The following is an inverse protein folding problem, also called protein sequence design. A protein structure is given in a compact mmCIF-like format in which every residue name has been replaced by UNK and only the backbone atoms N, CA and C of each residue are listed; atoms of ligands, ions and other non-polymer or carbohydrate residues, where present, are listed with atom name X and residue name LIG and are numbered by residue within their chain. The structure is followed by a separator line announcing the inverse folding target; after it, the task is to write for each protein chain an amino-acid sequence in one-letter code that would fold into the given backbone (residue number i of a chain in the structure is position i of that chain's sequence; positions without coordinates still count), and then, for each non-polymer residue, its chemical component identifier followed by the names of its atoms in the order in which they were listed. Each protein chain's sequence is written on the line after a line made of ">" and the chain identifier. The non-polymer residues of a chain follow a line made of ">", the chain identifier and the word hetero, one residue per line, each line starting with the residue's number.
data_IF_756488682831
#
_entry.id   IF_756488682831
#
_cell.length_a   1.000
_cell.length_b   1.000
_cell.length_c   1.000
_cell.angle_alpha   90.00
_cell.angle_beta   90.00
_cell.angle_gamma   90.00
#
_symmetry.space_group_name_H-M   'P 1'
#
loop_
_entity.id
_entity.type
_entity.pdbx_description
1 polymer ?
#
# COMPACT_ATOMS: atom_id res chain seq x y z
N UNK A 1 37.92 -5.88 16.77
CA UNK A 1 36.75 -5.01 16.75
C UNK A 1 36.68 -4.64 15.02
N UNK A 2 36.24 -5.42 14.50
CA UNK A 2 35.38 -5.27 13.09
C UNK A 2 34.45 -4.37 13.26
N UNK A 3 34.37 -2.99 12.62
CA UNK A 3 33.48 -1.96 12.55
C UNK A 3 32.34 -2.60 11.27
N UNK A 4 31.17 -3.45 11.98
CA UNK A 4 30.20 -3.23 10.84
C UNK A 4 29.89 -2.26 10.26
N UNK A 5 30.43 -2.63 9.07
CA UNK A 5 30.36 -1.27 8.29
C UNK A 5 28.43 -1.42 7.55
N UNK A 6 27.85 -1.22 8.09
CA UNK A 6 26.31 -1.32 7.12
C UNK A 6 26.41 -1.16 5.94
N UNK A 7 25.89 -2.52 5.16
CA UNK A 7 26.28 -2.07 3.90
C UNK A 7 25.51 -1.14 2.98
N UNK A 8 26.46 -0.07 2.45
CA UNK A 8 25.58 1.18 1.75
C UNK A 8 24.53 0.98 0.91
N UNK A 9 23.57 1.36 0.74
CA UNK A 9 22.45 1.55 0.10
C UNK A 9 22.60 2.70 -1.30
N UNK A 10 22.20 2.70 -2.62
CA UNK A 10 22.00 3.47 -3.64
C UNK A 10 20.48 3.65 -4.12
N UNK A 11 20.19 4.79 -4.65
CA UNK A 11 19.04 4.90 -4.98
C UNK A 11 19.12 6.02 -6.54
N UNK A 12 18.88 5.23 -7.51
CA UNK A 12 19.32 5.74 -8.96
C UNK A 12 17.64 5.71 -9.45
N UNK A 13 16.75 7.06 -9.89
CA UNK A 13 16.03 7.45 -10.63
C UNK A 13 16.02 6.74 -12.16
N UNK A 14 14.38 5.71 -12.63
CA UNK A 14 14.88 5.19 -13.92
C UNK A 14 14.18 6.15 -14.85
N UNK A 15 13.96 5.92 -16.17
CA UNK A 15 13.35 6.53 -16.89
C UNK A 15 12.05 6.27 -16.61
N UNK A 16 10.97 7.04 -16.85
CA UNK A 16 9.86 7.03 -16.11
C UNK A 16 8.88 6.25 -17.64
N UNK A 17 8.03 5.03 -17.55
CA UNK A 17 7.66 4.75 -18.79
C UNK A 17 5.63 4.78 -18.15
N UNK A 18 5.17 5.45 -19.37
CA UNK A 18 4.36 5.98 -19.09
C UNK A 18 3.46 5.32 -20.02
N UNK A 19 2.09 4.96 -19.68
CA UNK A 19 1.27 4.76 -21.31
C UNK A 19 1.28 6.01 -22.70
N UNK A 20 0.75 5.39 -23.67
CA UNK A 20 0.53 6.05 -24.53
C UNK A 20 -0.13 7.19 -24.75
N UNK A 21 -1.36 7.11 -23.99
CA UNK A 21 -2.49 8.36 -23.20
C UNK A 21 -2.03 9.23 -22.21
N UNK A 22 -1.01 8.98 -22.25
CA UNK A 22 -1.30 9.66 -20.38
C UNK A 22 -0.70 11.20 -20.28
N UNK A 23 -1.50 11.18 -19.70
CA UNK A 23 -1.73 13.00 -19.55
C UNK A 23 -0.89 12.92 -17.65
N UNK A 24 -0.55 14.77 -16.74
CA UNK A 24 -0.39 14.83 -16.27
C UNK A 24 -1.99 15.34 -15.70
N UNK A 25 -3.29 14.52 -15.66
CA UNK A 25 -4.41 15.20 -15.27
C UNK A 25 -4.76 15.36 -13.62
N UNK A 26 -3.79 14.48 -13.62
CA UNK A 26 -3.98 14.54 -11.62
C UNK A 26 -3.39 15.72 -11.06
N UNK A 27 -2.54 16.22 -11.56
CA UNK A 27 -1.87 16.96 -11.22
C UNK A 27 -2.94 18.81 -11.03
N UNK A 28 -3.00 19.36 -9.87
CA UNK A 28 -3.22 20.65 -9.60
C UNK A 28 -2.10 21.78 -9.62
N UNK A 29 -1.74 22.46 -10.57
CA UNK A 29 -1.27 23.85 -10.85
C UNK A 29 0.43 23.19 -10.86
N UNK A 30 1.16 24.06 -11.31
CA UNK A 30 2.81 23.72 -11.92
C UNK A 30 4.04 24.31 -11.17
N UNK A 31 4.66 24.10 -10.22
CA UNK A 31 4.26 22.32 -9.99
C UNK A 31 2.81 22.22 -9.06
N UNK A 32 2.89 20.92 -8.58
CA UNK A 32 1.68 20.51 -8.14
C UNK A 32 1.78 20.87 -7.21
N UNK A 33 0.48 21.27 -6.58
CA UNK A 33 -0.19 21.90 -4.99
C UNK A 33 -1.31 20.98 -4.52
N UNK A 34 -2.08 20.25 -5.13
CA UNK A 34 -3.00 19.09 -5.08
C UNK A 34 -2.83 18.29 -6.28
N UNK A 35 -3.36 17.34 -5.80
CA UNK A 35 -4.03 16.18 -6.68
C UNK A 35 -5.54 15.61 -7.31
N UNK A 36 -5.91 14.85 -8.00
CA UNK A 36 -6.97 14.81 -8.22
C UNK A 36 -7.08 13.52 -8.98
N UNK A 37 -8.46 13.08 -8.68
CA UNK A 37 -8.92 11.27 -9.43
C UNK A 37 -9.22 12.21 -11.08
N UNK A 38 -8.22 11.76 -12.11
CA UNK A 38 -8.86 12.27 -13.58
C UNK A 38 -9.93 11.39 -14.01
N UNK A 39 -10.18 9.98 -13.28
CA UNK A 39 -11.03 9.31 -14.36
C UNK A 39 -12.64 9.23 -14.08
N UNK A 40 -13.77 9.57 -15.17
CA UNK A 40 -15.09 9.17 -14.49
C UNK A 40 -15.36 8.13 -13.73
N UNK A 41 -14.26 7.16 -13.41
CA UNK A 41 -14.74 5.85 -12.19
C UNK A 41 -14.58 6.70 -11.11
N UNK A 42 -14.07 7.74 -10.46
CA UNK A 42 -14.39 7.93 -9.68
C UNK A 42 -15.42 9.33 -9.15
N UNK A 43 -16.20 9.40 -8.27
CA UNK A 43 -16.95 10.07 -7.93
C UNK A 43 -16.67 10.27 -5.84
N UNK A 44 -16.36 11.77 -6.21
CA UNK A 44 -16.20 12.07 -4.83
C UNK A 44 -17.91 12.26 -4.41
N UNK A 45 -17.94 12.28 -2.62
CA UNK A 45 -18.94 11.42 -2.01
C UNK A 45 -19.31 12.77 -1.24
N UNK A 46 -20.85 13.76 -1.69
CA UNK A 46 -21.01 14.87 -0.98
C UNK A 46 -21.28 15.17 0.16
N UNK A 47 -20.82 15.77 0.72
CA UNK A 47 -21.19 15.88 2.55
C UNK A 47 -22.81 15.50 2.81
N UNK A 48 -24.23 16.22 1.75
CA UNK A 48 -25.17 15.37 2.34
C UNK A 48 -25.39 14.01 1.79
N UNK A 49 -24.53 13.23 0.86
CA UNK A 49 -24.85 11.96 0.40
C UNK A 49 -24.49 11.50 1.86
N UNK A 50 -23.08 11.55 2.48
CA UNK A 50 -22.44 10.90 3.93
C UNK A 50 -23.12 11.24 4.79
N UNK A 51 -23.77 12.07 5.06
CA UNK A 51 -25.11 12.52 6.40
C UNK A 51 -26.14 11.90 5.98
N UNK A 52 -26.84 11.16 4.93
CA UNK A 52 -28.11 10.87 4.63
C UNK A 52 -27.98 9.13 4.44
N UNK A 53 -26.58 8.49 4.07
CA UNK A 53 -26.30 7.21 4.15
C UNK A 53 -25.90 6.79 5.55
N UNK A 54 -25.16 7.71 6.49
CA UNK A 54 -25.18 7.58 7.49
C UNK A 54 -26.40 7.59 8.66
N UNK A 55 -27.46 8.21 8.25
CA UNK A 55 -29.16 8.18 9.19
C UNK A 55 -29.76 7.13 8.30
N UNK A 56 -29.54 6.27 6.96
CA UNK A 56 -30.46 5.49 6.56
C UNK A 56 -29.61 3.89 6.46
N UNK A 57 -28.40 3.74 6.61
CA UNK A 57 -27.82 2.83 6.41
C UNK A 57 -28.20 2.10 8.05
N UNK A 58 -28.44 0.86 8.32
CA UNK A 58 -28.66 -0.10 9.39
C UNK A 58 -26.76 0.11 9.60
N UNK A 59 -26.87 -0.08 10.67
CA UNK A 59 -25.41 -0.34 11.59
C UNK A 59 -25.18 -1.71 11.41
N UNK A 60 -24.99 -2.78 10.32
CA UNK A 60 -24.26 -3.55 9.96
C UNK A 60 -22.94 -3.80 10.76
N UNK A 61 -22.75 -2.84 12.22
CA UNK A 61 -21.46 -3.61 12.85
C UNK A 61 -21.53 -4.94 13.22
N UNK A 62 -20.71 -5.95 13.16
CA UNK A 62 -20.86 -7.24 13.64
C UNK A 62 -20.23 -6.55 15.39
N UNK A 63 -20.81 -6.62 16.03
CA UNK A 63 -20.25 -7.04 17.38
C UNK A 63 -18.90 -7.43 17.90
N UNK A 64 -17.80 -6.55 18.07
CA UNK A 64 -16.48 -7.52 17.83
C UNK A 64 -17.04 -8.16 19.15
N UNK A 65 -16.50 -9.55 19.16
CA UNK A 65 -17.15 -10.75 19.84
C UNK A 65 -15.67 -10.52 21.35
N UNK A 66 -16.27 -10.41 22.10
CA UNK A 66 -15.95 -9.80 23.68
C UNK A 66 -14.25 -10.94 24.02
N UNK A 67 -15.24 -12.02 23.50
CA UNK A 67 -13.26 -12.99 23.16
C UNK A 67 -12.65 -12.85 22.29
N UNK A 68 -11.50 -12.19 22.17
CA UNK A 68 -10.45 -12.15 21.24
C UNK A 68 -10.15 -13.40 20.61
N UNK A 69 -10.18 -14.61 21.25
CA UNK A 69 -10.11 -16.25 20.95
C UNK A 69 -10.65 -16.48 19.59
N UNK A 70 -12.11 -15.74 19.54
CA UNK A 70 -12.86 -16.04 18.06
C UNK A 70 -12.07 -14.74 16.95
N UNK A 71 -11.45 -14.73 17.19
CA UNK A 71 -10.87 -13.94 16.05
C UNK A 71 -9.88 -14.78 15.17
N UNK A 72 -9.18 -14.47 14.32
CA UNK A 72 -7.98 -14.49 13.04
C UNK A 72 -7.18 -15.02 14.24
N UNK A 73 -6.52 -16.23 13.81
CA UNK A 73 -5.15 -17.18 14.45
C UNK A 73 -4.51 -16.10 13.59
N UNK A 74 -3.49 -15.44 15.09
CA UNK A 74 -2.69 -14.81 14.79
C UNK A 74 -1.43 -15.59 14.88
N UNK A 75 -0.45 -15.70 13.48
CA UNK A 75 0.71 -16.70 13.34
C UNK A 75 2.24 -16.04 13.55
N UNK A 76 2.95 -16.41 14.46
CA UNK A 76 4.49 -15.72 14.15
C UNK A 76 4.86 -16.18 12.90
N UNK A 77 5.52 -15.06 12.31
CA UNK A 77 5.99 -15.19 11.02
C UNK A 77 7.57 -15.78 10.72
N UNK A 78 7.70 -16.48 10.23
CA UNK A 78 8.64 -17.56 9.08
C UNK A 78 9.71 -16.58 8.74
N UNK A 79 10.08 -15.68 9.60
CA UNK A 79 11.26 -14.54 8.47
C UNK A 79 12.50 -15.40 8.07
N UNK A 80 13.09 -17.13 8.72
CA UNK A 80 14.49 -17.32 8.58
C UNK A 80 14.58 -18.25 6.81
N UNK A 81 13.64 -18.35 6.48
CA UNK A 81 13.95 -19.08 4.64
C UNK A 81 13.97 -18.52 3.70
N UNK A 82 14.78 -17.46 3.17
CA UNK A 82 14.50 -16.99 1.88
C UNK A 82 14.30 -18.13 1.03
N UNK A 83 13.57 -17.32 -0.05
CA UNK A 83 13.52 -18.22 -1.44
C UNK A 83 13.99 -18.20 -2.84
N UNK A 84 14.91 -19.10 -2.69
CA UNK A 84 16.14 -18.91 -3.54
C UNK A 84 15.70 -18.54 -4.95
N UNK A 85 14.45 -18.94 -5.56
CA UNK A 85 13.77 -18.67 -6.66
C UNK A 85 12.51 -18.13 -6.61
N UNK A 86 12.02 -17.23 -5.39
CA UNK A 86 10.70 -17.02 -5.26
C UNK A 86 10.95 -15.49 -4.74
N UNK A 87 9.16 -14.66 -4.61
CA UNK A 87 9.34 -13.43 -4.03
C UNK A 87 8.24 -13.80 -3.03
N UNK A 88 8.79 -13.40 -2.04
CA UNK A 88 7.44 -13.45 -0.57
C UNK A 88 7.09 -12.41 0.11
N UNK A 89 5.96 -12.52 0.15
CA UNK A 89 5.17 -11.73 0.61
C UNK A 89 4.58 -12.45 2.13
N UNK A 90 5.08 -11.81 3.47
CA UNK A 90 4.41 -11.59 4.69
C UNK A 90 3.45 -10.96 4.94
N UNK A 91 2.57 -10.85 5.29
CA UNK A 91 1.15 -10.26 5.71
C UNK A 91 1.19 -9.76 7.34
N UNK A 92 1.18 -8.86 7.86
CA UNK A 92 1.12 -8.57 9.03
C UNK A 92 0.09 -7.94 9.43
N UNK A 93 -0.66 -7.49 8.83
CA UNK A 93 -2.13 -7.30 9.45
C UNK A 93 -2.73 -5.69 8.61
N UNK A 94 -3.74 -5.62 7.98
CA UNK A 94 -4.45 -4.66 7.70
C UNK A 94 -3.90 -4.41 5.85
N UNK A 95 -2.89 -3.64 5.53
CA UNK A 95 -2.15 -3.15 4.61
C UNK A 95 -0.73 -3.70 4.27
N UNK A 96 -0.44 -3.42 6.18
CA UNK A 96 1.10 -4.18 6.08
C UNK A 96 1.50 -5.37 5.97
N UNK A 97 2.72 -5.31 4.81
CA UNK A 97 3.08 -6.50 4.06
C UNK A 97 4.78 -5.93 4.23
N UNK A 98 5.43 -7.25 4.54
CA UNK A 98 7.14 -7.16 4.28
C UNK A 98 7.25 -8.36 3.21
N UNK A 99 7.64 -7.50 2.27
CA UNK A 99 8.24 -8.15 0.98
C UNK A 99 9.77 -8.60 0.57
N UNK A 100 10.10 -9.85 0.80
CA UNK A 100 11.43 -10.12 0.30
C UNK A 100 12.07 -10.73 -1.51
N UNK A 101 13.01 -9.99 -1.56
CA UNK A 101 13.20 -10.34 -3.67
C UNK A 101 13.90 -11.86 -2.82
N UNK A 102 13.77 -12.50 -4.44
CA UNK A 102 15.10 -13.62 -4.12
C UNK A 102 16.32 -13.14 -4.02
N UNK A 103 17.16 -14.22 -3.44
CA UNK A 103 18.23 -13.87 -2.90
C UNK A 103 18.81 -14.16 -4.61
N UNK A 104 20.12 -13.18 -4.82
CA UNK A 104 20.60 -13.14 -6.32
C UNK A 104 22.09 -13.57 -5.90
N UNK A 105 22.34 -14.57 -6.65
CA UNK A 105 24.39 -15.16 -6.51
C UNK A 105 24.38 -15.43 -5.09
N UNK A 106 25.77 -14.69 -4.47
CA UNK A 106 26.04 -15.21 -3.02
C UNK A 106 25.20 -15.09 -2.19
N UNK A 107 24.26 -14.02 -2.46
CA UNK A 107 23.54 -13.17 -1.47
C UNK A 107 23.03 -14.07 -0.38
N UNK A 108 22.75 -13.80 0.75
CA UNK A 108 22.00 -14.99 2.01
C UNK A 108 20.50 -14.53 1.82
N UNK A 109 20.11 -13.36 1.23
CA UNK A 109 18.68 -12.86 1.17
C UNK A 109 18.48 -11.85 0.06
N UNK A 110 17.25 -11.68 -0.15
CA UNK A 110 17.08 -10.47 -1.36
C UNK A 110 16.75 -9.31 -0.58
N UNK A 111 16.40 -7.95 -1.12
CA UNK A 111 16.10 -7.08 -0.37
C UNK A 111 14.89 -6.97 0.15
N UNK A 112 14.42 -6.39 1.14
CA UNK A 112 13.38 -6.72 2.30
C UNK A 112 13.00 -5.25 2.02
N UNK A 113 11.64 -5.33 1.62
CA UNK A 113 10.44 -4.16 1.52
C UNK A 113 9.49 -4.37 2.45
N UNK A 114 8.70 -3.22 3.32
CA UNK A 114 7.91 -3.04 4.18
C UNK A 114 6.99 -1.75 3.02
N UNK A 115 5.84 -2.73 3.03
CA UNK A 115 4.63 -1.72 2.60
C UNK A 115 3.83 -1.07 3.64
N UNK A 116 3.40 -0.31 3.36
CA UNK A 116 2.32 0.26 4.63
C UNK A 116 2.32 -0.07 6.04
N UNK A 117 3.79 -0.02 6.82
CA UNK A 117 3.58 -0.28 8.37
C UNK A 117 3.20 0.25 8.96
N UNK A 118 2.32 -0.39 9.59
CA UNK A 118 1.65 0.00 10.88
C UNK A 118 1.19 -1.27 12.07
N UNK A 119 1.83 -0.84 12.95
CA UNK A 119 2.28 -1.74 14.06
C UNK A 119 1.21 -0.72 15.36
N UNK A 120 0.75 0.28 15.70
CA UNK A 120 0.59 0.87 16.55
C UNK A 120 -1.24 0.83 16.27
N UNK A 121 -1.88 0.12 18.02
CA UNK A 121 -3.31 0.09 18.32
C UNK A 121 -4.07 0.68 18.16
N UNK A 122 -3.90 2.10 17.62
CA UNK A 122 -4.59 3.20 17.17
C UNK A 122 -4.11 3.55 16.52
N UNK A 123 -4.75 4.05 14.88
CA UNK A 123 -4.63 4.55 13.66
C UNK A 123 -5.37 5.82 13.91
N UNK A 124 -4.85 7.20 14.08
CA UNK A 124 -5.33 8.49 13.56
C UNK A 124 -4.35 9.94 14.35
N UNK A 125 -4.90 10.68 14.61
CA UNK A 125 -4.06 12.11 15.03
C UNK A 125 -3.37 11.48 16.24
N UNK A 126 -2.25 11.91 16.48
CA UNK A 126 -1.05 11.52 17.72
C UNK A 126 -1.47 9.77 17.81
N UNK A 127 -1.68 9.07 17.37
CA UNK A 127 -2.15 7.55 18.10
C UNK A 127 -3.31 8.08 18.77
N UNK A 128 -4.33 8.97 19.60
CA UNK A 128 -5.07 8.95 20.17
C UNK A 128 -6.22 9.42 19.89
N UNK A 129 -6.51 9.34 18.37
CA UNK A 129 -8.28 9.66 18.13
C UNK A 129 -8.49 8.73 17.43
N UNK A 130 -9.24 7.37 16.54
CA UNK A 130 -9.07 7.29 15.60
C UNK A 130 -9.45 5.14 16.09
N UNK A 131 -9.84 4.31 14.72
CA UNK A 131 -10.23 3.04 15.29
C UNK A 131 -9.11 2.48 16.06
N UNK A 132 -9.23 1.70 16.92
CA UNK A 132 -8.20 0.42 17.67
C UNK A 132 -8.80 -0.56 16.96
N UNK A 133 -7.35 -1.10 16.84
CA UNK A 133 -7.00 -2.51 16.13
C UNK A 133 -7.37 -3.78 16.94
N UNK A 134 -8.36 -4.65 16.76
CA UNK A 134 -8.47 -5.84 17.07
C UNK A 134 -7.49 -7.11 17.13
N UNK A 135 -6.55 -7.56 16.05
CA UNK A 135 -5.85 -8.84 15.53
C UNK A 135 -4.43 -7.41 16.30
N UNK A 136 -3.81 -8.09 16.84
CA UNK A 136 -2.70 -7.65 17.24
C UNK A 136 -1.80 -8.27 15.86
N UNK A 137 -0.25 -7.49 15.87
CA UNK A 137 0.35 -7.05 14.93
C UNK A 137 1.11 -8.92 15.06
N UNK A 138 1.40 -9.98 14.14
CA UNK A 138 2.11 -10.83 13.92
C UNK A 138 3.93 -11.17 15.16
N UNK A 139 3.99 -10.00 15.29
CA UNK A 139 5.30 -10.01 15.70
C UNK A 139 5.38 -8.24 15.85
N UNK A 140 6.57 -8.01 16.84
CA UNK A 140 6.73 -6.58 17.77
C UNK A 140 8.15 -6.37 16.30
N UNK A 141 8.25 -4.62 16.01
CA UNK A 141 8.92 -4.74 15.16
C UNK A 141 10.33 -5.22 15.46
N UNK A 142 11.39 -5.43 16.48
CA UNK A 142 12.31 -5.40 17.06
C UNK A 142 12.68 -7.12 16.42
N UNK A 143 11.42 -7.55 16.62
CA UNK A 143 11.31 -9.27 15.47
C UNK A 143 11.58 -9.89 14.33
N UNK A 144 11.19 -8.27 13.73
CA UNK A 144 11.46 -8.17 12.20
C UNK A 144 13.24 -8.38 11.68
N UNK A 145 13.10 -9.32 11.07
CA UNK A 145 14.60 -9.41 9.96
C UNK A 145 14.84 -7.94 9.71
N UNK A 146 15.72 -7.55 9.31
CA UNK A 146 16.44 -6.12 8.69
C UNK A 146 15.43 -5.44 7.12
N UNK A 147 15.07 -5.12 7.52
CA UNK A 147 14.78 -4.20 6.38
C UNK A 147 15.11 -2.93 6.19
N UNK A 148 15.50 -2.50 4.72
CA UNK A 148 16.30 -2.32 3.34
C UNK A 148 15.07 -0.88 2.67
N UNK A 149 13.90 -0.81 3.01
CA UNK A 149 13.26 0.32 2.43
C UNK A 149 11.63 0.15 2.96
N UNK A 150 10.99 1.06 2.54
CA UNK A 150 9.69 1.24 3.28
C UNK A 150 9.28 2.39 1.84
N UNK A 151 8.01 1.44 1.75
CA UNK A 151 7.22 1.87 0.09
C UNK A 151 5.71 2.72 0.78
N UNK A 152 5.22 3.94 0.95
CA UNK A 152 3.98 4.13 1.22
C UNK A 152 3.40 4.82 0.32
N UNK A 153 2.16 3.97 0.08
CA UNK A 153 1.04 4.18 -0.94
C UNK A 153 0.24 5.64 -0.75
N UNK A 154 0.24 6.39 0.47
CA UNK A 154 -0.59 7.54 0.50
C UNK A 154 -0.71 7.66 2.50
N UNK A 155 -0.98 9.17 2.93
CA UNK A 155 -0.50 9.72 3.44
C UNK A 155 -1.91 8.88 5.14
N UNK A 156 -2.89 8.14 4.72
CA UNK A 156 -3.87 8.38 5.56
C UNK A 156 -2.86 7.40 7.13
N UNK A 157 -3.37 7.76 8.02
CA UNK A 157 -3.36 7.13 9.34
C UNK A 157 -2.86 5.68 9.36
N UNK A 158 -3.33 5.05 8.33
CA UNK A 158 -3.64 3.52 8.89
C UNK A 158 -2.96 2.89 7.73
N UNK A 159 -2.07 3.73 6.85
CA UNK A 159 -1.14 3.46 5.71
C UNK A 159 -0.04 4.46 6.45
N UNK A 160 0.46 4.90 7.10
CA UNK A 160 1.53 6.03 7.35
C UNK A 160 1.32 6.45 8.87
N UNK A 161 1.96 5.20 9.90
CA UNK A 161 2.08 5.33 11.51
C UNK A 161 3.31 5.55 11.43
N UNK A 162 3.50 7.11 12.21
CA UNK A 162 4.28 7.95 12.69
C UNK A 162 4.95 6.89 14.37
N UNK A 163 4.27 6.29 15.09
CA UNK A 163 4.91 5.30 15.98
C UNK A 163 5.66 4.54 15.46
N UNK A 164 5.12 3.46 14.13
CA UNK A 164 5.92 2.42 13.83
C UNK A 164 7.09 3.12 12.96
N UNK A 165 7.17 3.68 12.30
CA UNK A 165 8.18 4.52 11.31
C UNK A 165 9.76 5.22 12.62
N UNK A 166 8.81 5.27 13.22
CA UNK A 166 10.14 5.99 14.41
C UNK A 166 10.58 5.05 14.84
N UNK A 167 10.19 4.20 15.40
CA UNK A 167 10.53 2.62 15.62
C UNK A 167 11.42 1.74 14.63
N UNK A 168 11.06 1.79 13.26
CA UNK A 168 11.98 1.28 12.79
C UNK A 168 13.31 2.17 11.94
N UNK A 169 13.38 3.42 12.14
CA UNK A 169 14.06 4.68 11.90
C UNK A 169 15.34 4.00 12.93
N UNK A 170 14.64 3.78 14.09
CA UNK A 170 16.12 3.95 15.29
C UNK A 170 16.09 2.41 15.27
N UNK A 171 15.82 1.27 15.34
CA UNK A 171 16.33 -0.26 15.00
C UNK A 171 17.10 -0.09 13.50
N UNK A 172 17.25 0.40 12.47
CA UNK A 172 17.93 0.78 11.53
C UNK A 172 18.90 1.91 11.51
N UNK A 173 19.12 2.53 12.83
CA UNK A 173 20.05 3.32 12.77
C UNK A 173 19.99 4.61 11.50
N UNK A 174 19.05 5.21 11.37
CA UNK A 174 18.73 5.80 10.53
C UNK A 174 19.46 5.19 8.88
N UNK A 175 19.37 4.15 8.46
CA UNK A 175 20.08 3.41 7.33
C UNK A 175 18.54 3.22 6.18
N UNK A 176 17.49 3.24 7.02
CA UNK A 176 16.29 2.74 5.55
C UNK A 176 15.72 3.80 4.95
N UNK A 177 15.63 3.37 3.81
CA UNK A 177 15.37 3.93 2.35
C UNK A 177 13.18 4.41 2.33
N UNK A 178 12.97 4.95 2.18
CA UNK A 178 11.46 5.50 1.64
C UNK A 178 11.28 6.12 0.34
N UNK A 179 10.12 5.45 -0.13
CA UNK A 179 9.40 5.38 -1.62
C UNK A 179 8.20 6.31 -0.86
N UNK A 180 7.87 7.20 -1.71
CA UNK A 180 6.44 7.58 -1.70
C UNK A 180 5.62 8.66 -2.61
N UNK A 181 4.76 8.84 -2.73
CA UNK A 181 3.93 9.81 -3.98
C UNK A 181 4.50 11.53 -3.71
N UNK A 182 4.45 11.90 -4.79
CA UNK A 182 4.57 13.81 -4.20
C UNK A 182 3.43 14.36 -3.57
N UNK A 183 4.49 15.27 -2.69
CA UNK A 183 4.42 15.67 -1.13
C UNK A 183 4.32 15.14 0.03
N UNK A 184 4.62 13.18 0.13
CA UNK A 184 4.63 13.02 1.33
C UNK A 184 5.50 13.14 1.71
N UNK A 185 6.85 13.40 1.13
CA UNK A 185 7.95 13.69 1.43
C UNK A 185 8.01 14.51 2.55
N UNK A 186 7.50 15.50 2.29
CA UNK A 186 7.19 17.02 3.92
C UNK A 186 6.59 16.09 4.58
N UNK A 187 5.36 15.22 4.47
CA UNK A 187 4.92 14.58 5.97
C UNK A 187 5.43 13.54 6.59
N UNK A 188 6.70 12.83 5.75
CA UNK A 188 7.73 11.74 6.73
C UNK A 188 8.42 12.65 7.45
N UNK A 189 9.30 13.93 6.48
CA UNK A 189 10.41 14.37 7.53
C UNK A 189 9.60 15.42 8.68
N UNK A 190 8.15 15.72 8.13
CA UNK A 190 7.48 16.73 9.13
C UNK A 190 6.80 15.86 10.53
N UNK A 191 6.91 13.88 10.08
CA UNK A 191 6.48 13.79 11.81
C UNK A 191 8.11 13.77 12.79
N UNK A 192 9.22 14.38 12.42
CA UNK A 192 9.85 14.78 13.24
C UNK A 192 10.26 12.71 14.07
N UNK A 193 10.49 12.23 13.65
CA UNK A 193 10.74 10.95 13.66
C UNK A 193 12.16 10.46 13.53
N UNK A 194 13.24 11.21 12.70
CA UNK A 194 14.53 10.97 12.70
C UNK A 194 14.90 10.67 11.01
N UNK A 195 13.64 10.83 10.10
CA UNK A 195 13.62 10.77 9.00
C UNK A 195 14.35 11.75 8.22
N UNK A 196 15.58 11.02 7.25
CA UNK A 196 16.02 12.19 6.43
C UNK A 196 15.47 12.82 5.64
N UNK A 197 15.87 13.74 5.15
CA UNK A 197 15.56 13.95 3.43
C UNK A 197 16.70 13.52 2.60
N UNK A 198 17.57 13.18 2.60
CA UNK A 198 18.49 11.70 1.91
C UNK A 198 17.95 10.99 1.30
N UNK A 199 17.23 10.23 2.72
CA UNK A 199 16.83 8.97 2.44
C UNK A 199 15.07 8.61 1.72
N UNK A 200 14.43 9.78 1.42
CA UNK A 200 13.24 10.01 1.10
C UNK A 200 13.27 10.40 -0.45
N UNK A 201 12.75 9.23 -1.53
CA UNK A 201 13.08 9.67 -2.63
C UNK A 201 11.29 9.48 -2.87
N UNK A 202 11.04 10.89 -3.59
CA UNK A 202 10.06 11.22 -3.38
C UNK A 202 9.41 11.06 -5.50
N UNK A 203 8.10 10.18 -6.14
CA UNK A 203 7.77 9.62 -7.48
C UNK A 203 6.21 10.13 -7.74
N UNK A 204 6.49 11.25 -8.59
CA UNK A 204 5.28 10.50 -9.65
C UNK A 204 4.56 9.54 -10.26
N UNK A 205 3.42 9.37 -10.37
CA UNK A 205 2.81 8.29 -11.12
C UNK A 205 3.46 7.71 -12.20
N UNK A 206 4.13 6.82 -12.93
CA UNK A 206 4.89 6.23 -13.69
C UNK A 206 6.50 5.69 -13.52
N UNK A 207 6.78 7.02 -11.87
CA UNK A 207 8.39 6.92 -12.03
C UNK A 207 8.78 5.95 -10.99
N UNK A 208 9.85 5.67 -11.39
CA UNK A 208 10.51 4.47 -11.00
C UNK A 208 12.04 4.73 -10.84
N UNK A 209 12.35 4.10 -9.47
CA UNK A 209 13.88 3.93 -9.30
C UNK A 209 14.36 2.39 -8.64
N UNK A 210 15.72 2.17 -9.06
CA UNK A 210 17.06 0.91 -8.48
C UNK A 210 17.25 1.64 -7.23
N UNK A 211 16.59 0.47 -6.41
CA UNK A 211 17.43 0.33 -5.33
C UNK A 211 18.32 -0.46 -5.04
N UNK A 212 19.41 -0.72 -4.96
CA UNK A 212 20.63 -1.35 -4.73
C UNK A 212 21.38 -0.86 -3.35
N UNK A 213 22.12 -2.55 -2.83
CA UNK A 213 22.54 -2.38 -1.47
C UNK A 213 23.61 -3.82 -1.72
N UNK A 214 24.98 -3.03 -1.34
CA UNK A 214 25.74 -3.90 -1.61
C UNK A 214 26.12 -5.31 -0.88
N UNK A 215 26.50 -6.11 -1.31
CA UNK A 215 25.98 -8.01 -0.86
C UNK A 215 24.36 -9.20 -0.66
N UNK A 216 23.65 -7.97 -1.03
CA UNK A 216 21.81 -8.28 -0.99
C UNK A 216 21.61 -8.27 -2.30
N UNK A 217 21.50 -7.35 -2.88
CA UNK A 217 20.72 -7.25 -4.13
C UNK A 217 19.99 -5.65 -4.72
N UNK A 218 19.60 -5.99 -6.13
CA UNK A 218 19.04 -4.81 -6.37
C UNK A 218 17.13 -5.20 -6.93
N UNK A 219 16.66 -3.76 -6.59
CA UNK A 219 14.63 -4.33 -6.79
C UNK A 219 14.59 -2.67 -7.27
N UNK A 220 13.23 -2.65 -8.10
CA UNK A 220 12.96 -1.42 -8.52
C UNK A 220 11.22 -1.52 -8.70
N UNK A 221 11.31 -0.51 -7.49
CA UNK A 221 9.67 -0.25 -7.15
C UNK A 221 9.56 1.17 -7.94
N UNK A 222 8.22 1.19 -8.36
CA UNK A 222 7.93 2.16 -9.16
C UNK A 222 6.40 2.41 -8.84
N UNK A 223 6.39 3.94 -8.57
CA UNK A 223 5.01 4.36 -8.24
C UNK A 223 4.01 4.46 -9.24
N UNK A 224 2.97 3.85 -9.46
CA UNK A 224 1.88 3.57 -10.36
C UNK A 224 0.14 4.15 -9.98
N UNK A 225 -0.02 4.58 -10.70
CA UNK A 225 -1.79 5.27 -10.79
C UNK A 225 -2.80 4.84 -9.33
N UNK A 226 -3.10 5.01 -8.50
CA UNK A 226 -4.71 4.39 -7.51
C UNK A 226 -5.65 5.60 -7.73
N UNK A 227 -6.96 4.77 -7.62
CA UNK A 227 -7.99 5.84 -7.53
C UNK A 227 -8.75 5.78 -5.89
N UNK A 228 -7.78 6.68 -5.34
CA UNK A 228 -8.00 6.96 -4.10
C UNK A 228 -7.95 8.89 -3.75
N UNK A 229 -7.68 8.76 -2.40
CA UNK A 229 -7.44 10.00 -1.61
C UNK A 229 -6.50 10.27 -0.81
N UNK A 230 -5.83 11.64 -0.69
CA UNK A 230 -4.86 11.67 0.61
C UNK A 230 -5.63 12.45 1.43
N UNK A 231 -4.78 12.52 2.86
CA UNK A 231 -5.15 13.49 3.94
C UNK A 231 -5.20 13.33 5.41
N UNK A 232 -4.18 13.84 5.94
CA UNK A 232 -3.89 14.00 7.77
C UNK A 232 -4.70 14.39 8.53
N UNK A 233 -5.16 15.93 8.22
CA UNK A 233 -5.75 16.95 8.87
C UNK A 233 -6.88 17.28 8.10
N UNK A 234 -7.67 17.71 9.12
CA UNK A 234 -9.16 18.19 8.61
C UNK A 234 -8.96 19.23 7.71
N UNK A 235 -9.73 19.29 6.55
CA UNK A 235 -9.34 20.16 5.75
C UNK A 235 -8.29 20.28 4.32
N UNK A 236 -7.43 19.36 4.80
CA UNK A 236 -6.67 19.82 3.82
C UNK A 236 -6.46 18.22 3.51
N UNK A 237 -7.40 17.80 2.19
CA UNK A 237 -7.84 16.77 1.63
C UNK A 237 -6.50 17.07 0.15
N UNK A 238 -6.37 15.68 -0.57
CA UNK A 238 -5.97 15.93 -2.18
C UNK A 238 -4.51 16.60 -2.04
N UNK A 239 -3.73 16.75 -0.77
CA UNK A 239 -2.70 17.88 -0.85
C UNK A 239 -1.14 16.94 -1.23
N UNK A 240 -1.65 15.64 -0.89
CA UNK A 240 -0.35 14.75 -1.60
C UNK A 240 -0.86 13.21 -2.36
N UNK A 241 0.32 13.07 -3.36
CA UNK A 241 0.13 12.16 -4.49
C UNK A 241 -0.53 10.52 -3.20
N UNK A 242 -1.24 9.88 -4.24
CA UNK A 242 -1.92 8.02 -3.41
C UNK A 242 -1.36 7.71 -4.65
N UNK A 243 -0.65 6.72 -4.28
CA UNK A 243 -0.31 5.51 -5.39
C UNK A 243 -0.56 3.87 -4.99
N UNK A 244 -0.58 3.30 -6.04
CA UNK A 244 -0.09 2.01 -5.97
C UNK A 244 1.51 1.63 -6.05
N UNK A 245 2.09 0.35 -5.64
CA UNK A 245 3.33 0.15 -5.69
C UNK A 245 3.72 -1.31 -6.61
N UNK A 246 4.23 -0.69 -8.17
CA UNK A 246 5.20 -2.03 -8.22
C UNK A 246 6.70 -2.33 -7.87
N UNK A 247 6.80 -3.31 -7.28
CA UNK A 247 8.26 -4.07 -6.94
C UNK A 247 8.44 -5.02 -7.99
N UNK A 248 9.53 -4.58 -8.70
CA UNK A 248 10.18 -5.90 -9.44
C UNK A 248 11.54 -5.88 -9.71
N UNK A 249 12.38 -7.06 -9.74
CA UNK A 249 13.25 -7.56 -9.80
C UNK A 249 13.80 -6.86 -12.00
N UNK A 250 14.80 -6.25 -11.74
CA UNK A 250 15.59 -6.15 -12.92
C UNK A 250 15.27 -6.27 -14.11
N UNK A 251 15.32 -7.84 -13.92
CA UNK A 251 15.59 -9.00 -15.07
C UNK A 251 14.18 -8.78 -15.95
N UNK A 252 14.07 -9.14 -16.97
CA UNK A 252 13.01 -9.46 -17.82
C UNK A 252 12.26 -10.49 -17.43
N UNK A 253 12.96 -11.59 -16.94
CA UNK A 253 12.06 -12.88 -16.24
C UNK A 253 12.38 -12.61 -14.70
N UNK A 254 12.31 -11.69 -14.39
CA UNK A 254 12.44 -11.36 -12.80
C UNK A 254 10.89 -11.36 -11.99
N UNK A 255 10.78 -11.70 -10.44
CA UNK A 255 9.42 -11.40 -9.98
C UNK A 255 8.78 -10.21 -9.89
N UNK A 256 7.68 -10.01 -9.93
CA UNK A 256 7.08 -8.84 -9.98
C UNK A 256 5.71 -8.78 -9.45
N UNK A 257 5.84 -8.19 -7.94
CA UNK A 257 4.64 -7.75 -6.75
C UNK A 257 3.90 -6.35 -7.47
N UNK A 258 2.27 -6.76 -7.67
CA UNK A 258 1.73 -5.41 -7.22
C UNK A 258 1.13 -4.89 -5.98
N UNK A 259 1.31 -4.00 -5.51
CA UNK A 259 0.25 -3.20 -4.27
C UNK A 259 -0.50 -2.38 -4.61
N UNK A 260 -1.54 -2.65 -4.53
CA UNK A 260 -2.79 -2.09 -4.91
C UNK A 260 -2.55 -0.48 -4.27
N UNK A 261 -2.05 -0.71 -2.54
CA UNK A 261 -2.57 0.33 -1.63
C UNK A 261 -4.08 0.33 -1.65
N UNK A 262 -4.66 1.40 -0.91
CA UNK A 262 -6.26 1.78 -0.56
C UNK A 262 -6.27 2.15 -2.25
N UNK A 263 -7.86 1.77 -2.87
CA UNK A 263 -7.97 1.64 -4.46
C UNK A 263 -9.26 1.52 -4.74
N UNK A 264 -10.19 2.42 -4.62
CA UNK A 264 -11.39 2.07 -5.99
C UNK A 264 -11.18 1.43 -6.94
N UNK A 265 -12.29 1.06 -7.46
CA UNK A 265 -12.35 0.72 -9.12
C UNK A 265 -13.32 1.36 -9.75
N UNK A 266 -14.72 1.45 -9.58
CA UNK A 266 -15.45 2.10 -10.23
C UNK A 266 -16.84 2.54 -9.40
N UNK A 267 -16.95 4.00 -9.51
CA UNK A 267 -18.03 4.30 -8.60
C UNK A 267 -19.67 3.68 -9.11
N UNK A 268 -20.10 3.64 -7.61
CA UNK A 268 -21.09 2.56 -7.66
C UNK A 268 -22.40 3.47 -6.57
N UNK A 269 -23.41 3.65 -7.68
CA UNK A 269 -24.74 4.84 -7.28
C UNK A 269 -25.35 4.35 -6.23
N UNK A 270 -25.67 2.71 -5.85
CA UNK A 270 -26.37 2.25 -4.77
C UNK A 270 -25.82 1.55 -4.02
N UNK A 271 -25.77 0.93 -2.65
CA UNK A 271 -25.54 0.37 -1.49
C UNK A 271 -26.19 -1.40 -1.91
N UNK A 272 -26.90 -1.28 -3.02
CA UNK A 272 -26.98 -3.17 -3.32
C UNK A 272 -26.03 -3.15 -4.55
N UNK A 273 -25.81 -2.44 -5.07
CA UNK A 273 -24.45 -2.57 -5.72
C UNK A 273 -23.79 -3.42 -5.54
N UNK A 274 -23.17 -4.69 -5.44
CA UNK A 274 -22.03 -5.24 -5.18
C UNK A 274 -20.81 -5.29 -6.22
N UNK A 275 -21.08 -5.12 -7.11
CA UNK A 275 -19.92 -5.18 -8.07
C UNK A 275 -20.03 -3.80 -9.34
N UNK A 276 -19.18 -3.54 -9.63
CA UNK A 276 -19.12 -2.11 -10.49
C UNK A 276 -19.96 -2.76 -12.00
N UNK A 277 -20.11 -3.75 -12.44
CA UNK A 277 -21.11 -4.02 -13.65
C UNK A 277 -21.76 -3.11 -14.05
N UNK A 278 -22.57 -2.52 -12.94
CA UNK A 278 -23.99 -1.48 -13.39
C UNK A 278 -23.85 0.19 -13.25
N UNK A 279 -22.25 0.04 -12.89
CA UNK A 279 -21.95 1.19 -12.97
C UNK A 279 -22.22 2.36 -13.81
N UNK A 280 -22.05 3.81 -13.75
CA UNK A 280 -22.91 4.36 -14.84
C UNK A 280 -21.60 4.90 -15.40
N UNK A 281 -20.74 4.68 -15.34
CA UNK A 281 -18.87 4.78 -15.90
C UNK A 281 -18.27 3.33 -16.10
N UNK A 282 -17.51 3.26 -16.93
CA UNK A 282 -16.62 2.48 -17.40
C UNK A 282 -15.59 2.23 -15.77
N UNK A 283 -14.63 1.16 -15.45
CA UNK A 283 -13.96 1.52 -14.28
C UNK A 283 -12.59 1.79 -14.86
N UNK A 284 -11.91 2.48 -13.36
CA UNK A 284 -10.35 3.24 -13.83
C UNK A 284 -9.63 2.25 -14.49
N UNK A 285 -9.14 3.58 -16.04
CA UNK A 285 -8.20 2.24 -16.80
C UNK A 285 -7.04 2.14 -16.35
N UNK A 286 -6.33 2.87 -15.28
CA UNK A 286 -4.97 2.55 -14.82
C UNK A 286 -4.69 1.28 -14.33
N UNK A 287 -5.46 0.54 -14.14
CA UNK A 287 -5.06 -0.87 -13.86
C UNK A 287 -4.69 -1.74 -14.82
N UNK A 288 -5.53 -1.73 -16.01
CA UNK A 288 -5.28 -2.11 -17.47
C UNK A 288 -3.64 -1.66 -17.80
N UNK A 289 -3.55 0.00 -18.07
CA UNK A 289 -2.48 0.59 -18.04
C UNK A 289 -1.42 -0.05 -17.85
N UNK A 290 -1.31 -0.53 -16.17
CA UNK A 290 -0.57 -0.85 -15.25
C UNK A 290 -0.28 -2.39 -15.48
N UNK A 291 -1.28 -3.65 -16.15
CA UNK A 291 -1.04 -4.62 -16.71
C UNK A 291 -0.24 -4.82 -17.81
N UNK A 292 -0.67 -3.77 -19.07
CA UNK A 292 -0.09 -3.84 -20.21
C UNK A 292 1.28 -3.32 -19.97
N UNK A 293 1.54 -2.75 -19.43
CA UNK A 293 3.44 -2.26 -19.35
C UNK A 293 3.78 -3.25 -18.22
N UNK A 294 3.28 -3.19 -17.29
CA UNK A 294 4.27 -4.00 -15.83
C UNK A 294 3.83 -5.51 -15.75
N UNK A 295 2.95 -6.20 -16.73
CA UNK A 295 2.32 -6.96 -16.13
C UNK A 295 2.73 -7.86 -17.20
N UNK A 296 2.57 -9.31 -17.19
CA UNK A 296 2.23 -10.20 -15.52
C UNK A 296 2.86 -10.43 -14.37
N UNK A 297 2.08 -9.88 -13.43
CA UNK A 297 2.29 -10.43 -11.86
C UNK A 297 2.26 -11.83 -11.39
N UNK A 298 3.58 -11.93 -10.51
CA UNK A 298 3.48 -12.77 -10.16
C UNK A 298 2.54 -12.90 -8.23
N UNK A 299 2.25 -12.17 -8.27
CA UNK A 299 1.73 -11.60 -6.98
C UNK A 299 1.05 -10.44 -6.84
N UNK A 300 -0.73 -9.90 -6.45
CA UNK A 300 -1.00 -8.75 -6.32
C UNK A 300 -1.58 -8.51 -4.74
N UNK A 301 -0.77 -7.55 -3.67
CA UNK A 301 -1.73 -7.48 -2.80
C UNK A 301 -2.78 -6.90 -3.17
N UNK A 302 -4.49 -6.94 -2.97
CA UNK A 302 -5.17 -6.40 -3.52
C UNK A 302 -6.44 -6.20 -2.49
N UNK A 303 -7.18 -4.66 -2.27
CA UNK A 303 -7.58 -4.25 -0.95
C UNK A 303 -8.91 -5.13 -1.08
N UNK A 304 -9.80 -5.95 -0.09
CA UNK A 304 -11.02 -6.04 -0.41
C UNK A 304 -12.00 -5.95 1.25
N UNK A 305 -11.28 -4.91 1.59
CA UNK A 305 -12.22 -4.05 2.41
C UNK A 305 -12.86 -2.70 2.67
N UNK A 306 -13.25 -1.98 3.64
CA UNK A 306 -13.40 -0.46 3.85
C UNK A 306 -14.29 -0.52 2.38
N UNK A 307 -15.23 -1.34 2.30
CA UNK A 307 -15.94 -0.82 0.88
C UNK A 307 -17.51 -0.27 1.05
N UNK A 308 -17.77 -0.27 2.01
CA UNK A 308 -19.28 -0.22 2.35
C UNK A 308 -19.45 1.32 2.98
N UNK A 309 -20.11 1.80 3.35
CA UNK A 309 -21.41 1.99 1.97
C UNK A 309 -20.84 2.04 0.57
N UNK A 310 -21.56 1.39 -0.42
CA UNK A 310 -20.93 1.42 -1.58
C UNK A 310 -21.03 2.56 -2.41
N UNK A 311 -22.46 3.60 -2.23
CA UNK A 311 -22.69 4.47 -2.60
C UNK A 311 -21.73 5.81 -2.68
N UNK A 312 -20.79 5.57 -1.19
CA UNK A 312 -20.39 6.79 -0.96
C UNK A 312 -18.35 5.80 -1.52
N UNK A 313 -18.29 4.51 -0.87
CA UNK A 313 -17.34 4.55 -0.35
C UNK A 313 -16.32 4.06 -1.95
N UNK A 314 -17.21 3.45 -3.36
CA UNK A 314 -16.55 2.75 -4.08
C UNK A 314 -15.82 3.55 -4.93
N UNK A 315 -16.08 4.44 -4.99
CA UNK A 315 -14.95 5.38 -5.69
C UNK A 315 -13.83 6.01 -4.82
N UNK A 316 -13.22 4.71 -3.82
CA UNK A 316 -12.32 5.07 -3.35
C UNK A 316 -11.21 3.76 -2.41
N UNK A 317 -13.08 2.79 -2.24
CA UNK A 317 -12.38 1.53 -1.83
C UNK A 317 -13.20 0.03 -2.39
N UNK A 318 -12.34 -0.58 -3.19
CA UNK A 318 -12.48 -1.52 -3.99
C UNK A 318 -13.60 -2.40 -3.00
N UNK A 319 -14.36 -2.86 -3.82
CA UNK A 319 -15.19 -4.73 -3.06
C UNK A 319 -14.14 -5.54 -3.53
N UNK A 320 -14.48 -7.38 -3.12
CA UNK A 320 -13.90 -7.79 -3.26
C UNK A 320 -14.05 -8.40 -4.90
N UNK A 321 -14.96 -8.19 -5.28
CA UNK A 321 -15.25 -8.36 -6.32
C UNK A 321 -14.57 -7.47 -7.87
N UNK A 322 -14.45 -5.78 -7.62
CA UNK A 322 -13.99 -4.84 -7.86
C UNK A 322 -12.33 -5.45 -7.89
N UNK A 323 -11.63 -6.15 -6.72
CA UNK A 323 -10.02 -6.37 -6.86
C UNK A 323 -10.44 -7.70 -7.81
N UNK A 324 -11.31 -8.26 -8.25
CA UNK A 324 -11.32 -9.62 -9.01
C UNK A 324 -10.90 -8.90 -10.42
N UNK A 325 -11.75 -8.08 -10.41
CA UNK A 325 -11.33 -7.08 -11.62
C UNK A 325 -10.04 -6.52 -11.95
N UNK A 326 -9.61 -5.91 -10.58
CA UNK A 326 -8.05 -5.52 -10.52
C UNK A 326 -7.15 -6.47 -10.91
N UNK A 327 -7.24 -7.65 -10.56
CA UNK A 327 -6.55 -8.91 -10.67
C UNK A 327 -6.31 -9.37 -12.41
N UNK A 328 -7.46 -8.86 -12.76
CA UNK A 328 -7.29 -9.45 -13.89
C UNK A 328 -6.73 -7.91 -14.88
N UNK A 329 -6.77 -6.91 -14.65
CA UNK A 329 -6.87 -6.09 -15.71
C UNK A 329 -4.96 -5.72 -15.39
N UNK A 330 -4.61 -5.99 -14.27
CA UNK A 330 -3.16 -5.79 -13.94
C UNK A 330 -2.44 -7.46 -14.23
N UNK A 331 -3.21 -8.26 -14.93
CA UNK A 331 -2.63 -9.70 -15.09
C UNK A 331 -1.61 -10.14 -14.05
N UNK A 332 -2.55 -10.48 -12.91
CA UNK A 332 -2.00 -10.74 -11.78
C UNK A 332 -2.08 -12.40 -12.10
N UNK A 333 -1.16 -13.16 -11.70
CA UNK A 333 -1.34 -14.58 -11.59
C UNK A 333 -2.06 -15.17 -10.20
N UNK A 334 -0.92 -14.53 -9.05
CA UNK A 334 -1.86 -14.83 -7.80
C UNK A 334 -2.29 -13.87 -7.28
N UNK A 335 -3.31 -13.37 -6.12
CA UNK A 335 -3.83 -12.39 -5.73
C UNK A 335 -3.95 -12.89 -3.70
N UNK A 336 -3.40 -11.36 -3.25
CA UNK A 336 -4.09 -11.88 -1.92
C UNK A 336 -4.54 -10.84 -1.58
N UNK A 337 -5.64 -10.76 -1.17
CA UNK A 337 -6.63 -9.77 -0.10
C UNK A 337 -5.73 -8.80 1.19
N UNK A 338 -6.19 -7.87 0.96
CA UNK A 338 -5.77 -6.69 2.59
C UNK A 338 -6.59 -6.03 2.70
N UNK A 339 -6.60 -5.01 3.66
CA UNK A 339 -7.63 -4.07 4.52
C UNK A 339 -9.00 -4.64 5.03
N UNK A 340 -9.18 -6.09 4.45
CA UNK A 340 -10.12 -6.66 5.16
C UNK A 340 -10.43 -6.93 6.52
N UNK A 341 -9.11 -6.92 7.08
CA UNK A 341 -8.66 -6.90 8.07
C UNK A 341 -8.91 -5.84 8.83
N UNK A 342 -10.34 -5.06 8.73
CA UNK A 342 -10.15 -3.85 9.71
C UNK A 342 -9.67 -4.10 11.35
N UNK A 343 -9.70 -3.27 12.51
CA UNK A 343 -9.50 -3.88 13.34
C UNK A 343 -10.48 -4.80 13.24
N UNK A 344 -12.00 -4.79 12.95
CA UNK A 344 -13.20 -5.94 12.72
C UNK A 344 -13.25 -6.71 12.05
N UNK A 345 -12.21 -8.13 11.97
CA UNK A 345 -12.81 -9.33 11.21
C UNK A 345 -12.37 -9.42 9.99
N UNK A 346 -12.08 -10.62 9.59
CA UNK A 346 -11.96 -11.92 9.58
C UNK A 346 -10.62 -12.44 8.38
N UNK A 347 -10.04 -13.38 8.99
CA UNK A 347 -8.86 -13.98 8.17
C UNK A 347 -9.49 -15.25 7.33
N UNK A 348 -8.60 -15.48 6.13
CA UNK A 348 -8.13 -16.83 5.69
C UNK A 348 -6.99 -17.41 5.52
N UNK A 349 -6.62 -18.46 5.95
CA UNK A 349 -5.10 -19.14 5.59
C UNK A 349 -4.40 -19.41 4.37
N UNK A 350 -4.15 -19.37 3.39
CA UNK A 350 -3.80 -19.48 1.97
C UNK A 350 -2.70 -20.41 2.26
N UNK A 351 -2.69 -21.94 1.86
CA UNK A 351 -1.45 -22.60 1.93
C UNK A 351 -1.12 -23.11 0.55
N UNK A 352 -0.58 -22.54 -0.20
CA UNK A 352 -0.20 -23.00 -1.22
C UNK A 352 0.83 -24.09 -1.21
N UNK A 353 0.62 -25.03 -2.11
CA UNK A 353 1.57 -25.90 -2.61
C UNK A 353 1.61 -25.91 -3.81
#
# INVERSE_FOLDING_TARGET
>A
MERNMSSVSSVHLLPTRRPEAYTAAHHVGNPPTRFVNPWQSYKPSGLVSAFRTRLQTPNNSVPVPTDRTALVKVRYPGFGNPSPQGLKATWIGHASFLVETPALGPAQRGIRILLDPVWSDRVGPYGMVGPVRFTPPPCTIDELPEVDAVCISHDHYDHLDSGTLGKLVKKHKGALRFFCGLGVKSVLIGLRVGIHPEHVTEMDWWDGCALEKDGVGRVEPVCSPAQHRSGRTPWNFDGTLWCSWIIKEPSSSGKKLFFAGDTGYCHVTSDDQFSHQDAPHSPCPAFREIGELYGPFDLALLPIGCFKPRSILSGQHSSPEDSLSIHKDVRSQRSLGMHYVKPTTLSYTYNAQ
#
